data_IF_710064017016
#
_entry.id   IF_710064017016
#
_cell.length_a   1.000
_cell.length_b   1.000
_cell.length_c   1.000
_cell.angle_alpha   90.00
_cell.angle_beta   90.00
_cell.angle_gamma   90.00
#
_symmetry.space_group_name_H-M   'P 1'
#
loop_
_entity.id
_entity.type
_entity.pdbx_description
1 polymer ?
#
# COMPACT_ATOMS: atom_id res chain seq x y z
N UNK A 1 1.02 6.12 5.29
CA UNK A 1 0.40 7.28 4.64
C UNK A 1 -1.09 7.25 4.49
N UNK A 2 -2.06 8.27 5.46
CA UNK A 2 -3.70 8.19 5.08
C UNK A 2 -3.70 8.91 3.62
N UNK A 3 -4.72 8.34 2.93
CA UNK A 3 -5.33 8.93 1.85
C UNK A 3 -6.22 10.11 2.10
N UNK A 4 -6.18 10.92 1.21
CA UNK A 4 -7.36 11.83 1.83
C UNK A 4 -7.43 12.73 0.28
N UNK A 5 -9.38 13.06 -0.28
CA UNK A 5 -9.61 13.15 -1.32
C UNK A 5 -9.88 14.60 -0.78
N UNK A 6 -9.18 15.55 -1.86
CA UNK A 6 -9.75 17.07 -2.17
C UNK A 6 -9.79 16.98 -3.32
N UNK A 7 -11.07 18.11 -3.41
CA UNK A 7 -12.10 18.12 -4.36
C UNK A 7 -11.45 19.66 -5.13
N UNK A 8 -10.76 19.70 -6.13
CA UNK A 8 -10.24 20.45 -7.07
C UNK A 8 -10.84 20.61 -8.34
N UNK A 9 -11.57 21.83 -8.42
CA UNK A 9 -12.37 22.45 -9.73
C UNK A 9 -13.15 21.11 -10.39
N UNK A 10 -14.03 20.63 -9.49
CA UNK A 10 -14.51 19.24 -9.83
C UNK A 10 -14.47 18.31 -9.47
N UNK A 11 -12.66 18.31 -9.92
CA UNK A 11 -12.14 16.76 -10.17
C UNK A 11 -11.60 16.28 -8.55
N UNK A 12 -11.68 14.71 -8.37
CA UNK A 12 -11.12 14.33 -6.99
C UNK A 12 -9.89 14.18 -6.91
N UNK A 13 -9.06 14.65 -6.52
CA UNK A 13 -7.59 14.40 -6.02
C UNK A 13 -7.44 13.90 -5.05
N UNK A 14 -5.94 12.82 -5.38
CA UNK A 14 -5.41 12.40 -3.72
C UNK A 14 -4.31 12.46 -3.19
N UNK A 15 -4.73 13.26 -1.90
CA UNK A 15 -3.36 13.52 -1.21
C UNK A 15 -2.85 12.24 -0.39
N UNK A 16 -1.99 12.53 0.20
CA UNK A 16 -1.45 11.50 1.28
C UNK A 16 -0.51 12.07 2.08
N UNK A 17 -0.90 11.74 3.42
CA UNK A 17 -1.04 12.35 4.76
C UNK A 17 0.05 11.47 5.70
N UNK A 18 1.23 11.96 6.50
CA UNK A 18 1.56 10.73 8.12
C UNK A 18 0.05 10.22 8.50
N UNK A 19 0.32 8.69 8.90
CA UNK A 19 -0.57 9.23 9.79
C UNK A 19 -0.40 9.30 11.55
N UNK A 20 -1.60 9.66 12.25
CA UNK A 20 -0.51 9.52 13.60
C UNK A 20 -0.16 8.74 14.26
N UNK A 21 -0.05 7.59 14.12
CA UNK A 21 1.26 6.36 14.44
C UNK A 21 1.63 5.85 12.89
N UNK A 22 2.44 6.50 12.93
CA UNK A 22 2.86 6.19 10.76
C UNK A 22 3.61 4.91 10.84
N UNK A 23 4.33 4.36 11.76
CA UNK A 23 5.46 3.24 12.12
C UNK A 23 4.68 1.74 11.86
N UNK A 24 4.87 1.46 11.35
CA UNK A 24 4.02 -0.51 11.56
C UNK A 24 5.69 -1.49 11.67
N UNK A 25 5.61 -2.12 12.19
CA UNK A 25 6.10 -3.38 12.56
C UNK A 25 5.85 -4.56 11.99
N UNK A 26 6.54 -5.07 10.99
CA UNK A 26 5.65 -6.11 10.41
C UNK A 26 6.77 -7.31 9.63
N UNK A 27 5.87 -8.39 9.55
CA UNK A 27 6.88 -9.23 8.33
C UNK A 27 6.46 -8.48 6.78
N UNK A 28 7.64 -8.66 6.24
CA UNK A 28 7.24 -8.10 4.90
C UNK A 28 8.04 -9.36 3.69
N UNK A 29 7.21 -9.59 3.03
CA UNK A 29 7.24 -10.96 2.09
C UNK A 29 7.15 -10.44 0.62
N UNK A 30 8.07 -10.10 0.20
CA UNK A 30 7.78 -9.85 -1.58
C UNK A 30 7.48 -11.22 -2.79
N UNK A 31 6.72 -11.12 -3.56
CA UNK A 31 6.66 -12.60 -4.53
C UNK A 31 7.42 -11.81 -5.85
N UNK A 32 8.62 -11.24 -5.84
CA UNK A 32 9.20 -10.57 -6.98
C UNK A 32 8.44 -9.48 -7.41
N UNK A 33 8.76 -9.33 -9.13
CA UNK A 33 8.11 -8.00 -9.92
C UNK A 33 7.99 -9.03 -11.27
N UNK A 34 6.80 -8.38 -11.82
CA UNK A 34 6.67 -9.22 -13.15
C UNK A 34 6.76 -7.55 -14.21
N UNK A 35 7.42 -7.66 -15.39
CA UNK A 35 7.19 -6.68 -16.34
C UNK A 35 5.88 -6.90 -17.23
N UNK A 36 4.90 -5.20 -17.08
CA UNK A 36 3.68 -5.31 -17.91
C UNK A 36 3.84 -4.09 -18.42
N UNK A 37 2.94 -3.99 -19.33
CA UNK A 37 2.61 -3.23 -20.22
C UNK A 37 1.50 -2.13 -19.84
N UNK A 38 1.58 -0.90 -19.30
CA UNK A 38 0.69 -0.09 -18.89
C UNK A 38 0.45 1.19 -19.67
N UNK A 39 -0.54 1.47 -20.12
CA UNK A 39 -0.60 2.89 -21.56
C UNK A 39 0.82 2.91 -22.19
N UNK A 40 0.93 1.93 -23.23
CA UNK A 40 2.33 1.19 -23.55
C UNK A 40 3.25 1.67 -22.99
N UNK A 41 3.65 1.83 -21.67
CA UNK A 41 4.73 2.13 -21.02
C UNK A 41 5.05 0.87 -20.41
N UNK A 42 6.55 0.02 -20.43
CA UNK A 42 7.15 -0.94 -19.75
C UNK A 42 7.09 -0.78 -18.44
N UNK A 43 6.26 -1.49 -17.28
CA UNK A 43 6.45 -0.94 -16.15
C UNK A 43 6.99 -2.48 -15.19
N UNK A 44 7.63 -2.40 -14.21
CA UNK A 44 7.69 -3.67 -13.18
C UNK A 44 6.58 -3.41 -12.30
N UNK A 45 5.44 -4.19 -11.86
CA UNK A 45 4.88 -4.17 -10.90
C UNK A 45 5.39 -5.39 -9.77
N UNK A 46 5.48 -5.22 -8.92
CA UNK A 46 6.27 -6.18 -7.40
C UNK A 46 4.52 -5.80 -6.66
N UNK A 47 5.00 -7.13 -6.07
CA UNK A 47 3.65 -7.54 -4.92
C UNK A 47 4.55 -7.92 -3.79
N UNK A 48 4.06 -8.14 -2.49
CA UNK A 48 4.33 -8.05 -1.40
C UNK A 48 2.69 -8.41 -0.31
N UNK A 49 2.91 -9.73 0.60
CA UNK A 49 2.22 -9.64 1.44
C UNK A 49 3.15 -9.31 3.27
N UNK A 50 2.01 -8.58 3.54
CA UNK A 50 2.41 -8.07 4.72
C UNK A 50 1.44 -8.57 5.62
N UNK A 51 2.37 -9.00 7.01
CA UNK A 51 1.74 -9.43 8.46
C UNK A 51 1.95 -8.42 9.41
N UNK A 52 1.13 -8.29 10.25
CA UNK A 52 1.67 -6.66 11.22
C UNK A 52 0.26 -7.24 12.66
N UNK A 53 0.17 -6.39 13.30
CA UNK A 53 -0.80 -6.37 14.51
C UNK A 53 -1.62 -5.56 14.08
N UNK A 54 -2.92 -5.98 14.34
CA UNK A 54 -4.43 -5.92 14.22
C UNK A 54 -4.38 -4.38 14.44
N UNK A 55 -5.17 -3.45 13.39
CA UNK A 55 -5.15 -2.09 13.29
C UNK A 55 -6.36 -1.98 12.16
N UNK A 56 -6.98 -1.22 13.52
CA UNK A 56 -8.06 -0.97 11.91
C UNK A 56 -8.58 -0.08 11.71
N UNK A 57 -7.51 1.09 11.76
CA UNK A 57 -7.35 2.74 11.12
C UNK A 57 -6.80 2.47 9.99
N UNK A 58 -5.66 1.14 9.36
CA UNK A 58 -5.32 1.06 8.32
C UNK A 58 -6.48 0.36 6.77
N UNK A 59 -6.81 1.22 6.34
CA UNK A 59 -7.54 1.06 5.00
C UNK A 59 -7.15 0.41 3.57
N UNK A 60 -7.68 -0.05 2.61
CA UNK A 60 -7.28 -0.12 1.13
C UNK A 60 -6.75 1.14 0.26
N UNK A 61 -7.47 2.46 0.29
CA UNK A 61 -6.73 3.50 -0.11
C UNK A 61 -5.40 3.78 0.48
N UNK A 62 -4.82 3.46 1.26
CA UNK A 62 -3.90 3.68 2.02
C UNK A 62 -2.59 3.57 1.40
N UNK A 63 -1.09 4.67 1.49
CA UNK A 63 0.01 3.80 1.33
C UNK A 63 0.72 3.31 2.52
N UNK A 64 1.87 2.33 1.97
CA UNK A 64 2.96 2.20 2.81
C UNK A 64 4.05 2.35 2.44
N UNK A 65 5.32 3.02 2.93
CA UNK A 65 6.34 3.09 2.71
C UNK A 65 7.51 2.41 3.78
N UNK A 66 8.40 1.63 3.06
CA UNK A 66 9.12 1.04 2.75
C UNK A 66 10.09 1.31 4.03
N UNK A 67 10.66 1.94 4.99
CA UNK A 67 11.80 2.66 5.81
C UNK A 67 12.96 2.18 5.46
N UNK A 68 13.36 1.01 4.44
CA UNK A 68 14.64 0.59 4.17
C UNK A 68 15.20 1.26 3.15
N UNK A 69 14.69 1.77 1.85
CA UNK A 69 14.61 1.82 0.63
C UNK A 69 13.50 3.49 0.36
N UNK A 70 12.63 3.65 0.96
CA UNK A 70 12.28 4.56 1.12
C UNK A 70 11.04 4.06 -0.37
N UNK A 71 10.57 2.78 -0.48
CA UNK A 71 9.40 2.54 -2.01
C UNK A 71 8.58 2.91 -0.93
N UNK A 72 7.13 3.01 -1.99
CA UNK A 72 5.67 3.63 -1.66
C UNK A 72 5.39 1.79 -2.37
N UNK A 73 4.44 1.79 -1.34
CA UNK A 73 3.80 0.36 -1.62
C UNK A 73 2.26 1.07 -1.77
N UNK A 74 1.38 0.61 -2.60
CA UNK A 74 -0.08 0.92 -2.59
C UNK A 74 -1.02 -0.27 -1.71
N UNK A 75 -1.62 -0.39 -0.93
CA UNK A 75 -2.46 -1.32 -0.47
C UNK A 75 -3.51 -2.44 -1.55
N UNK A 76 -3.75 -3.49 -1.97
CA UNK A 76 -4.48 -4.03 -2.97
C UNK A 76 -5.73 -4.70 -2.52
N UNK A 77 -6.76 -4.49 -2.73
CA UNK A 77 -7.75 -5.34 -1.81
C UNK A 77 -8.15 -4.92 -0.35
N UNK A 78 -9.00 -5.60 0.47
CA UNK A 78 -9.24 -5.16 1.68
C UNK A 78 -8.17 -5.87 2.56
N UNK A 79 -7.51 -5.40 3.58
CA UNK A 79 -6.66 -5.56 4.82
C UNK A 79 -7.81 -6.31 5.42
N UNK A 80 -6.85 -7.70 5.68
CA UNK A 80 -7.48 -9.10 5.86
C UNK A 80 -7.61 -9.43 7.78
N UNK A 81 -8.30 -9.49 8.58
CA UNK A 81 -8.18 -9.94 10.02
C UNK A 81 -8.24 -11.26 10.19
N UNK A 82 -6.92 -11.48 10.84
CA UNK A 82 -6.59 -12.89 10.52
C UNK A 82 -7.13 -13.48 11.02
N UNK A 83 -7.77 -14.94 10.89
CA UNK A 83 -8.75 -15.65 11.57
C UNK A 83 -9.60 -14.82 11.99
N UNK A 84 -10.20 -13.79 11.88
CA UNK A 84 -10.70 -12.77 12.99
C UNK A 84 -10.72 -12.22 13.96
N UNK A 85 -9.65 -12.80 14.81
CA UNK A 85 -9.47 -12.58 16.20
C UNK A 85 -8.31 -11.13 16.38
N UNK A 86 -8.96 -10.18 15.72
CA UNK A 86 -8.14 -8.77 15.98
C UNK A 86 -6.71 -8.90 16.74
N UNK A 87 -6.23 -9.91 16.16
CA UNK A 87 -4.48 -9.98 16.95
C UNK A 87 -3.74 -9.63 15.16
N UNK A 88 -3.48 -10.19 15.04
CA UNK A 88 -2.97 -10.17 13.37
C UNK A 88 -4.34 -9.44 12.29
N UNK A 89 -3.21 -8.78 11.29
CA UNK A 89 -3.93 -8.35 10.16
C UNK A 89 -2.48 -8.93 8.68
N UNK A 90 -3.44 -9.14 7.64
CA UNK A 90 -2.77 -9.42 6.47
C UNK A 90 -3.26 -8.27 5.12
N UNK A 91 -2.12 -7.58 4.72
CA UNK A 91 -1.83 -6.39 4.01
C UNK A 91 -1.39 -7.08 2.33
N UNK A 92 -2.31 -7.33 1.25
CA UNK A 92 -1.39 -7.39 0.07
C UNK A 92 -1.50 -6.01 -0.36
N UNK A 93 -0.03 -5.93 -0.73
CA UNK A 93 0.26 -4.43 -1.58
C UNK A 93 1.15 -4.44 -2.60
N UNK A 94 1.18 -3.66 -3.60
CA UNK A 94 1.82 -3.33 -4.89
C UNK A 94 2.81 -2.39 -4.96
N UNK A 95 3.61 -2.38 -5.54
CA UNK A 95 4.54 -1.24 -6.20
C UNK A 95 4.69 -1.25 -7.68
N UNK A 96 4.60 -0.14 -8.34
CA UNK A 96 5.22 0.00 -9.74
C UNK A 96 5.94 0.78 -9.71
N UNK A 97 7.37 0.54 -10.54
CA UNK A 97 8.09 0.88 -10.69
C UNK A 97 8.58 0.66 -11.69
N UNK A 98 9.31 2.10 -12.88
CA UNK A 98 9.24 2.03 -14.07
C UNK A 98 8.74 2.71 -14.80
N UNK A 99 8.47 3.40 -16.13
CA UNK A 99 7.86 4.79 -16.40
C UNK A 99 7.90 6.04 -16.50
N UNK A 100 8.71 6.38 -17.76
CA UNK A 100 9.20 7.88 -17.74
C UNK A 100 7.94 8.50 -18.17
#
# INVERSE_FOLDING_TARGET
MKRYLTWVSGAAESTYHEADDPILFCNFKTFGGTESVVNGQIVNIATATITTWYRQDIQSPDRLVLLSDNSVWEIIGEPENFEMRGQYMQLRVKKISGGA
#
